data_IF_533474270881
#
_entry.id   IF_533474270881
#
_cell.length_a   1.000
_cell.length_b   1.000
_cell.length_c   1.000
_cell.angle_alpha   90.00
_cell.angle_beta   90.00
_cell.angle_gamma   90.00
#
_symmetry.space_group_name_H-M   'P 1'
#
loop_
_entity.id
_entity.type
_entity.pdbx_description
1 polymer ?
#
# COMPACT_ATOMS: atom_id res chain seq x y z
N UNK A 1 -20.55 1.39 4.01
CA UNK A 1 -19.48 1.18 4.55
C UNK A 1 -18.23 0.59 4.05
N UNK A 2 -17.41 1.18 3.73
CA UNK A 2 -16.32 0.11 3.30
C UNK A 2 -14.85 -0.05 4.08
N UNK A 3 -13.84 -1.12 4.52
CA UNK A 3 -13.22 -1.11 5.29
C UNK A 3 -12.63 -1.05 4.34
N UNK A 4 -11.43 -0.67 4.26
CA UNK A 4 -10.10 -0.90 3.41
C UNK A 4 -8.98 -0.93 4.04
N UNK A 5 -8.02 -2.01 3.91
CA UNK A 5 -6.99 -2.50 4.27
C UNK A 5 -5.62 -2.41 2.92
N UNK A 6 -4.91 -1.20 3.61
CA UNK A 6 -3.58 -1.15 2.36
C UNK A 6 -2.36 -1.59 3.24
N UNK A 7 -1.45 -2.08 2.64
CA UNK A 7 -0.47 -2.77 2.90
C UNK A 7 0.50 -2.30 1.89
N UNK A 8 1.16 -1.29 2.46
CA UNK A 8 2.23 -0.47 1.82
C UNK A 8 3.78 -0.84 2.21
N UNK A 9 4.80 -0.44 1.95
CA UNK A 9 5.99 -0.33 1.93
C UNK A 9 6.53 0.88 3.45
N UNK A 10 7.06 0.83 4.42
CA UNK A 10 6.89 1.31 5.09
C UNK A 10 7.74 2.26 5.04
N UNK A 11 8.58 2.86 4.22
CA UNK A 11 9.02 4.45 3.87
C UNK A 11 8.23 5.08 3.21
N UNK A 12 6.97 4.22 2.61
CA UNK A 12 5.80 5.34 1.86
C UNK A 12 4.64 5.68 2.89
N UNK A 13 4.82 4.97 4.18
CA UNK A 13 3.93 5.10 5.42
C UNK A 13 3.91 6.76 5.82
N UNK A 14 4.85 7.33 5.91
CA UNK A 14 4.68 9.30 6.41
C UNK A 14 3.61 9.63 5.27
N UNK A 15 4.64 9.70 3.94
CA UNK A 15 3.63 10.22 2.85
C UNK A 15 2.15 9.93 2.61
N UNK A 16 1.49 8.85 2.82
CA UNK A 16 0.07 8.25 3.20
C UNK A 16 0.01 8.91 3.94
N UNK A 17 0.26 8.92 5.48
CA UNK A 17 -0.52 9.69 6.51
C UNK A 17 -1.07 11.19 5.90
N UNK A 18 0.16 11.68 5.38
CA UNK A 18 0.21 13.41 5.05
C UNK A 18 -0.99 13.11 4.44
N UNK A 19 -1.18 12.06 3.07
CA UNK A 19 -1.66 12.78 2.24
C UNK A 19 -3.11 12.23 2.88
N UNK A 20 -3.50 11.41 3.72
CA UNK A 20 -5.03 11.15 3.98
C UNK A 20 -5.32 12.08 5.35
N UNK A 21 -4.43 12.73 5.63
CA UNK A 21 -5.11 13.68 6.90
C UNK A 21 -5.14 14.87 6.06
N UNK A 22 -4.68 15.05 5.31
CA UNK A 22 -4.84 16.41 4.21
C UNK A 22 -6.24 16.71 3.65
N UNK A 23 -7.01 15.15 3.41
CA UNK A 23 -8.22 15.17 2.64
C UNK A 23 -8.98 14.26 3.78
N UNK A 24 -8.42 14.92 5.08
CA UNK A 24 -9.42 14.45 6.51
C UNK A 24 -10.26 12.94 6.35
N UNK A 25 -9.20 11.71 6.06
CA UNK A 25 -9.14 10.66 5.87
C UNK A 25 -8.85 9.96 7.09
N UNK A 26 -9.76 9.25 7.86
CA UNK A 26 -9.21 9.01 9.55
C UNK A 26 -8.37 7.28 8.94
N UNK A 27 -7.58 6.69 9.35
CA UNK A 27 -6.86 5.61 9.34
C UNK A 27 -6.26 5.31 10.70
N UNK A 28 -6.08 3.88 11.05
CA UNK A 28 -5.55 3.24 12.06
C UNK A 28 -4.21 2.57 11.14
N UNK A 29 -3.11 2.99 12.03
CA UNK A 29 -2.18 2.19 11.40
C UNK A 29 -1.39 0.83 12.40
N UNK A 30 -1.56 -0.10 11.79
CA UNK A 30 -1.39 -1.26 12.46
C UNK A 30 0.52 -1.51 13.07
N UNK A 31 0.70 -1.43 14.24
CA UNK A 31 2.11 -1.39 14.31
C UNK A 31 2.73 -3.14 14.24
N UNK A 32 3.78 -3.75 13.38
CA UNK A 32 3.99 -5.23 13.39
C UNK A 32 5.27 -5.27 14.27
N UNK A 33 5.36 -5.88 14.88
CA UNK A 33 6.27 -6.32 16.07
C UNK A 33 6.40 -8.06 15.69
N UNK A 34 5.61 -8.52 15.29
CA UNK A 34 5.96 -10.36 15.15
C UNK A 34 6.17 -10.38 14.05
N UNK A 35 6.22 -11.97 13.38
CA UNK A 35 6.68 -12.23 12.76
C UNK A 35 5.37 -12.13 11.76
N UNK A 36 4.83 -11.72 11.91
CA UNK A 36 3.26 -12.07 11.04
C UNK A 36 3.27 -11.27 10.10
N UNK A 37 3.63 -9.82 10.19
CA UNK A 37 3.79 -8.56 8.79
C UNK A 37 4.90 -8.74 8.67
N UNK A 38 5.68 -8.78 7.03
CA UNK A 38 6.70 -8.84 6.68
C UNK A 38 7.38 -7.29 7.51
N UNK A 39 8.58 -7.54 7.61
CA UNK A 39 9.49 -6.09 8.11
C UNK A 39 9.36 -5.00 6.84
N UNK A 40 9.47 -4.16 7.16
CA UNK A 40 9.46 -2.98 6.05
C UNK A 40 8.11 -2.69 5.70
N UNK A 41 7.08 -2.98 6.06
CA UNK A 41 5.90 -3.12 5.87
C UNK A 41 4.90 -2.55 6.95
N UNK A 42 3.88 -1.32 6.08
CA UNK A 42 2.91 -0.85 7.23
C UNK A 42 1.58 -1.09 6.89
N UNK A 43 0.51 -1.36 7.50
CA UNK A 43 -0.81 -1.98 7.28
C UNK A 43 -1.75 -0.57 7.70
N UNK A 44 -2.56 -0.37 7.00
CA UNK A 44 -3.54 0.77 7.14
C UNK A 44 -4.78 0.21 7.03
N UNK A 45 -5.64 0.32 8.00
CA UNK A 45 -7.00 0.04 7.95
C UNK A 45 -7.92 1.60 7.95
N UNK A 46 -9.17 1.20 7.18
CA UNK A 46 -9.38 2.80 6.67
C UNK A 46 -10.99 2.09 6.73
N UNK A 47 -11.86 2.67 7.75
CA UNK A 47 -13.32 2.44 7.15
C UNK A 47 -13.97 3.82 6.55
N UNK A 48 -14.35 3.85 5.63
CA UNK A 48 -15.49 5.09 5.00
C UNK A 48 -16.45 4.90 4.12
N UNK A 49 -17.11 5.81 3.79
CA UNK A 49 -18.18 5.40 2.73
C UNK A 49 -17.58 5.25 1.37
N UNK A 50 -18.96 4.77 1.05
CA UNK A 50 -18.74 4.04 -0.31
C UNK A 50 -18.21 5.00 -1.57
N UNK A 51 -18.94 6.59 -1.07
CA UNK A 51 -18.69 7.43 -2.57
C UNK A 51 -17.39 7.90 -2.18
N UNK A 52 -16.52 7.65 -1.02
CA UNK A 52 -15.21 8.38 -0.54
C UNK A 52 -13.99 7.53 -1.17
N UNK A 53 -14.44 5.80 -1.40
CA UNK A 53 -13.93 4.90 -1.68
C UNK A 53 -12.46 5.26 -2.58
N UNK A 54 -12.93 5.35 -3.65
CA UNK A 54 -12.07 5.85 -4.54
C UNK A 54 -11.13 7.20 -4.50
N UNK A 55 -11.87 7.97 -3.66
CA UNK A 55 -10.82 9.16 -3.03
C UNK A 55 -9.51 8.11 -2.51
N UNK A 56 -10.10 7.85 -2.02
CA UNK A 56 -8.98 6.75 -0.92
C UNK A 56 -7.94 5.94 -1.51
N UNK A 57 -8.55 5.25 -2.36
CA UNK A 57 -7.92 4.33 -3.57
C UNK A 57 -6.99 4.95 -4.32
N UNK A 58 -7.33 6.26 -5.16
CA UNK A 58 -6.49 7.31 -5.50
C UNK A 58 -5.39 8.00 -4.55
N UNK A 59 -5.54 8.16 -3.36
CA UNK A 59 -4.42 8.30 -2.95
C UNK A 59 -3.29 7.62 -2.64
N UNK A 60 -4.03 6.24 -2.56
CA UNK A 60 -2.72 5.19 -2.46
C UNK A 60 -1.78 5.12 -3.35
N UNK A 61 -2.79 5.20 -4.66
CA UNK A 61 -2.01 4.65 -6.02
C UNK A 61 -0.96 5.62 -5.87
N UNK A 62 -1.55 6.78 -5.90
CA UNK A 62 -0.57 8.48 -5.82
C UNK A 62 1.04 8.18 -4.93
N UNK A 63 0.31 7.73 -3.96
CA UNK A 63 1.53 7.78 -3.10
C UNK A 63 2.22 6.96 -2.93
N UNK A 64 1.93 5.45 -3.29
CA UNK A 64 2.62 3.75 -3.03
C UNK A 64 3.00 3.56 -4.27
N UNK A 65 3.62 4.54 -5.28
CA UNK A 65 3.15 3.88 -6.61
C UNK A 65 4.18 2.89 -6.66
N UNK A 66 4.30 1.85 -7.66
CA UNK A 66 5.43 0.68 -7.61
C UNK A 66 6.36 1.03 -8.45
N UNK A 67 7.22 0.78 -8.53
CA UNK A 67 8.24 1.51 -9.58
C UNK A 67 9.30 0.49 -9.67
N UNK A 68 10.20 0.37 -10.57
CA UNK A 68 10.97 -0.49 -11.16
C UNK A 68 12.30 0.13 -10.51
N UNK A 69 13.49 -0.81 -10.05
CA UNK A 69 14.90 -0.14 -9.87
C UNK A 69 15.27 -0.12 -11.35
N UNK A 70 16.19 1.09 -11.82
CA UNK A 70 16.74 1.10 -12.66
C UNK A 70 17.93 -0.24 -12.99
N UNK A 71 18.39 -0.56 -11.87
CA UNK A 71 19.01 -1.31 -12.08
C UNK A 71 18.80 -2.74 -12.35
N UNK A 72 17.58 -2.79 -12.33
CA UNK A 72 16.68 -3.99 -12.56
C UNK A 72 16.49 -4.56 -14.09
N UNK A 73 16.58 -3.23 -14.48
CA UNK A 73 16.47 -3.52 -16.13
C UNK A 73 17.71 -3.91 -16.12
N UNK A 74 18.66 -3.25 -16.17
CA UNK A 74 19.83 -3.48 -16.75
C UNK A 74 20.46 -5.04 -16.44
N UNK A 75 19.75 -5.41 -15.20
CA UNK A 75 20.29 -7.09 -14.85
C UNK A 75 19.33 -7.64 -15.73
N UNK A 76 18.40 -7.58 -16.40
CA UNK A 76 17.49 -8.14 -16.77
C UNK A 76 18.45 -8.71 -18.15
N UNK A 77 18.58 -7.44 -18.35
CA UNK A 77 19.04 -7.61 -19.93
C UNK A 77 20.47 -8.57 -19.81
N UNK A 78 21.28 -8.26 -19.17
CA UNK A 78 22.30 -9.00 -18.98
C UNK A 78 21.95 -10.42 -18.70
N UNK A 79 20.74 -11.07 -17.96
CA UNK A 79 20.61 -12.17 -18.07
C UNK A 79 19.89 -12.64 -19.44
N UNK A 80 20.31 -12.33 -20.04
CA UNK A 80 19.52 -12.82 -21.16
C UNK A 80 19.45 -14.08 -21.37
N UNK A 81 19.79 -14.42 -21.15
CA UNK A 81 19.63 -15.74 -20.59
C UNK A 81 18.92 -15.84 -19.77
N UNK A 82 19.27 -15.65 -19.04
CA UNK A 82 18.47 -16.19 -17.73
C UNK A 82 17.14 -15.52 -17.53
N UNK A 83 17.28 -15.53 -18.03
CA UNK A 83 16.54 -14.52 -17.78
C UNK A 83 15.67 -14.74 -17.09
N UNK A 84 15.57 -14.80 -17.19
CA UNK A 84 15.26 -15.24 -16.21
C UNK A 84 14.80 -14.56 -15.63
N UNK A 85 14.32 -13.80 -14.95
CA UNK A 85 14.04 -13.58 -14.06
C UNK A 85 13.90 -12.87 -13.83
N UNK A 86 14.00 -12.71 -13.10
CA UNK A 86 13.19 -11.53 -12.60
C UNK A 86 13.15 -10.92 -12.22
N UNK A 87 13.48 -10.60 -12.51
CA UNK A 87 13.66 -9.57 -12.13
C UNK A 87 13.35 -8.41 -11.49
N UNK A 88 12.01 -8.18 -11.92
CA UNK A 88 11.56 -7.14 -11.51
C UNK A 88 11.17 -7.14 -9.91
N UNK A 89 11.97 -6.90 -9.17
CA UNK A 89 12.15 -6.10 -8.06
C UNK A 89 11.54 -4.94 -7.93
N UNK A 90 9.90 -5.11 -7.42
CA UNK A 90 9.51 -3.89 -7.17
C UNK A 90 9.52 -2.90 -5.95
N UNK A 91 10.09 -1.51 -6.25
CA UNK A 91 9.93 -0.48 -4.98
C UNK A 91 8.80 0.21 -4.84
N UNK A 92 7.98 0.26 -3.75
CA UNK A 92 7.51 0.87 -3.44
C UNK A 92 5.60 0.14 -3.74
N UNK A 93 4.74 0.28 -3.95
CA UNK A 93 3.55 -0.65 -4.26
C UNK A 93 2.30 -0.31 -3.30
N UNK A 94 1.38 -0.57 -3.62
CA UNK A 94 0.00 -1.24 -2.67
C UNK A 94 0.00 -2.77 -2.25
N UNK A 95 -0.75 -3.18 -1.78
CA UNK A 95 -1.80 -4.30 -1.67
C UNK A 95 -3.01 -3.97 -1.06
N UNK A 96 -4.18 -3.89 -1.33
CA UNK A 96 -5.48 -3.06 -0.61
C UNK A 96 -6.85 -3.94 -1.18
N UNK A 97 -7.00 -4.53 -0.28
CA UNK A 97 -8.53 -4.91 -0.04
C UNK A 97 -9.67 -4.08 0.20
N UNK A 98 -10.43 -4.24 -0.35
CA UNK A 98 -11.91 -3.51 0.01
C UNK A 98 -13.11 -4.57 0.08
N UNK A 99 -13.49 -4.00 1.52
CA UNK A 99 -14.69 -5.30 2.15
C UNK A 99 -15.90 -4.27 2.53
N UNK A 100 -16.97 -4.96 2.65
CA UNK A 100 -18.20 -4.49 3.11
C UNK A 100 -18.14 -4.46 4.63
N UNK A 101 -18.60 -3.45 4.77
CA UNK A 101 -18.87 -3.68 6.60
C UNK A 101 -19.96 -3.82 7.07
N UNK A 102 -20.60 -4.49 7.93
CA UNK A 102 -22.04 -4.67 8.24
C UNK A 102 -22.79 -4.07 9.00
N UNK A 103 -21.50 -3.72 10.28
CA UNK A 103 -21.85 -2.90 11.08
C UNK A 103 -20.46 -2.12 11.15
N UNK A 104 -20.88 -1.22 11.93
CA UNK A 104 -20.16 -0.29 12.53
C UNK A 104 -20.41 0.60 13.51
N UNK A 105 -19.73 0.27 14.75
CA UNK A 105 -20.21 1.02 15.66
C UNK A 105 -19.00 1.88 16.65
N UNK A 106 -19.32 3.05 17.19
CA UNK A 106 -18.33 3.91 17.71
C UNK A 106 -18.84 4.53 19.02
N UNK A 107 -18.29 3.74 20.00
CA UNK A 107 -18.61 4.46 21.25
C UNK A 107 -17.88 5.19 22.08
#
# INVERSE_FOLDING_TARGET
MKMIIAIVQSKDSNRLRKAFAKNHIQMTQLSTTGGFLREGNATFLIGIEDERVQDVLEIIKKNAKSREPYVTSQMHMDVEGGSAFPVNVQIGGATVFVMPVEQFHKF
#
